data_IF_331938905197
#
_entry.id   IF_331938905197
#
_cell.length_a   1.000
_cell.length_b   1.000
_cell.length_c   1.000
_cell.angle_alpha   90.00
_cell.angle_beta   90.00
_cell.angle_gamma   90.00
#
_symmetry.space_group_name_H-M   'P 1'
#
loop_
_entity.id
_entity.type
_entity.pdbx_description
1 polymer ?
#
# COMPACT_ATOMS: atom_id res chain seq x y z
N UNK A 1 18.01 48.86 -5.12
CA UNK A 1 17.40 48.95 -3.85
C UNK A 1 16.54 49.84 -3.38
N UNK A 2 15.89 50.77 -3.86
CA UNK A 2 14.51 51.57 -3.27
C UNK A 2 13.43 50.58 -3.38
N UNK A 3 13.15 49.66 -4.60
CA UNK A 3 12.22 48.78 -5.07
C UNK A 3 12.06 47.86 -4.94
N UNK A 4 13.12 47.32 -3.77
CA UNK A 4 13.20 46.18 -2.91
C UNK A 4 12.75 46.30 -1.37
N UNK A 5 13.13 47.60 -0.90
CA UNK A 5 12.27 47.62 0.03
C UNK A 5 10.77 47.42 0.33
N UNK A 6 10.35 48.17 -0.91
CA UNK A 6 8.97 48.44 -0.87
C UNK A 6 7.82 46.99 -1.66
N UNK A 7 8.58 46.02 -1.80
CA UNK A 7 8.29 44.69 -1.93
C UNK A 7 7.94 44.00 -0.75
N UNK A 8 9.12 44.36 -0.12
CA UNK A 8 9.21 43.56 1.32
C UNK A 8 8.23 44.10 2.09
N UNK A 9 7.80 45.22 2.23
CA UNK A 9 6.65 46.25 3.12
C UNK A 9 5.21 45.58 2.42
N UNK A 10 5.45 45.52 1.60
CA UNK A 10 3.77 44.92 0.75
C UNK A 10 3.78 43.58 0.69
N UNK A 11 4.90 42.87 0.61
CA UNK A 11 4.31 41.25 1.33
C UNK A 11 4.25 41.10 2.86
N UNK A 12 4.73 41.88 3.83
CA UNK A 12 4.65 41.60 5.09
C UNK A 12 2.80 42.15 5.47
N UNK A 13 2.66 43.47 4.12
CA UNK A 13 1.62 43.82 4.50
C UNK A 13 0.36 43.27 4.38
N UNK A 14 0.39 41.99 3.19
CA UNK A 14 -0.12 41.37 2.61
C UNK A 14 -0.28 40.04 3.66
N UNK A 15 0.85 39.53 4.12
CA UNK A 15 0.48 38.24 4.92
C UNK A 15 -0.24 39.03 6.58
N UNK A 16 0.10 39.84 6.67
CA UNK A 16 -0.44 40.58 7.70
C UNK A 16 -2.29 40.45 7.18
N UNK A 17 -2.66 41.19 6.49
CA UNK A 17 -4.55 41.45 6.18
C UNK A 17 -4.56 39.90 6.01
N UNK A 18 -3.69 38.88 5.32
CA UNK A 18 -4.46 37.36 4.87
C UNK A 18 -4.54 37.11 6.18
N UNK A 19 -3.38 36.69 7.58
CA UNK A 19 -3.93 36.45 8.53
C UNK A 19 -4.62 36.87 9.71
N UNK A 20 -5.07 38.13 9.33
CA UNK A 20 -6.16 38.79 10.27
C UNK A 20 -7.69 38.23 9.24
N UNK A 21 -7.60 37.84 7.95
CA UNK A 21 -9.00 37.38 7.36
C UNK A 21 -9.07 36.29 7.05
N UNK A 22 -7.45 35.47 7.58
CA UNK A 22 -7.51 34.03 7.45
C UNK A 22 -8.68 33.02 7.80
N UNK A 23 -9.67 33.52 9.03
CA UNK A 23 -10.26 32.60 9.43
C UNK A 23 -11.97 33.06 8.84
N UNK A 24 -11.78 34.20 8.31
CA UNK A 24 -12.89 34.77 7.75
C UNK A 24 -13.37 34.06 6.35
N UNK A 25 -11.91 34.32 5.50
CA UNK A 25 -12.01 33.74 4.49
C UNK A 25 -11.66 31.74 3.97
N UNK A 26 -11.64 31.34 4.90
CA UNK A 26 -11.28 30.34 4.85
C UNK A 26 -12.23 29.44 5.92
N UNK A 27 -13.14 29.95 6.55
CA UNK A 27 -13.92 29.79 7.65
C UNK A 27 -14.58 28.06 6.89
N UNK A 28 -15.41 28.18 6.56
CA UNK A 28 -16.11 26.82 5.65
C UNK A 28 -15.14 25.95 5.00
N UNK A 29 -14.23 26.26 4.86
CA UNK A 29 -13.10 25.12 4.47
C UNK A 29 -12.89 24.18 5.60
N UNK A 30 -12.16 25.42 6.47
CA UNK A 30 -11.73 24.98 7.76
C UNK A 30 -12.83 23.91 8.69
N UNK A 31 -13.89 24.31 8.73
CA UNK A 31 -15.21 23.76 9.48
C UNK A 31 -15.35 22.51 8.80
N UNK A 32 -15.39 22.39 7.62
CA UNK A 32 -15.65 21.09 6.82
C UNK A 32 -14.36 19.90 6.85
N UNK A 33 -13.16 20.61 6.37
CA UNK A 33 -11.89 20.18 6.67
C UNK A 33 -11.90 19.23 8.69
N UNK A 34 -12.47 19.69 8.99
CA UNK A 34 -12.66 19.74 10.84
C UNK A 34 -13.79 18.15 11.02
N UNK A 35 -15.13 18.80 10.01
CA UNK A 35 -15.96 17.80 10.60
C UNK A 35 -15.58 16.33 9.62
N UNK A 36 -15.01 16.76 8.11
CA UNK A 36 -14.25 15.52 7.74
C UNK A 36 -12.86 14.25 8.47
N UNK A 37 -12.14 15.27 9.44
CA UNK A 37 -11.55 14.58 9.97
C UNK A 37 -12.03 14.00 11.13
N UNK A 38 -13.31 14.60 11.72
CA UNK A 38 -14.03 13.71 12.80
C UNK A 38 -15.16 12.38 12.40
N UNK A 39 -15.56 12.62 11.28
CA UNK A 39 -16.52 12.00 10.42
C UNK A 39 -15.93 10.68 10.24
N UNK A 40 -14.44 10.50 9.45
CA UNK A 40 -13.59 9.72 9.28
C UNK A 40 -13.19 8.70 10.16
N UNK A 41 -13.17 8.62 11.61
CA UNK A 41 -13.24 8.05 12.68
C UNK A 41 -14.23 7.57 12.91
N UNK A 42 -15.09 7.70 12.75
CA UNK A 42 -16.87 7.17 13.52
C UNK A 42 -16.72 5.77 13.39
N UNK A 43 -17.04 4.69 13.94
CA UNK A 43 -16.94 3.41 14.10
C UNK A 43 -18.29 2.97 12.89
N UNK A 44 -19.11 3.73 12.38
CA UNK A 44 -20.08 3.04 12.02
C UNK A 44 -19.63 3.34 10.21
N UNK A 45 -17.93 3.98 9.90
CA UNK A 45 -17.72 4.08 8.47
C UNK A 45 -16.68 3.07 8.05
N UNK A 46 -16.64 1.95 8.94
CA UNK A 46 -15.28 1.07 9.38
C UNK A 46 -16.27 -0.23 9.12
N UNK A 47 -15.29 -0.71 8.13
CA UNK A 47 -15.55 -2.30 8.23
C UNK A 47 -16.10 -3.50 9.09
N UNK A 48 -17.17 -4.40 9.14
CA UNK A 48 -17.13 -5.40 10.35
C UNK A 48 -15.81 -6.13 10.43
N UNK A 49 -15.19 -6.25 12.03
CA UNK A 49 -14.02 -7.02 11.90
C UNK A 49 -14.38 -8.48 10.85
N UNK A 50 -15.36 -9.08 11.29
CA UNK A 50 -15.81 -10.49 10.01
C UNK A 50 -15.45 -10.44 8.72
N UNK A 51 -15.99 -8.98 7.87
CA UNK A 51 -15.97 -8.92 6.54
C UNK A 51 -14.09 -9.20 6.50
N UNK A 52 -13.24 -8.21 7.48
CA UNK A 52 -11.80 -8.46 6.83
C UNK A 52 -11.40 -9.65 6.67
N UNK A 53 -11.55 -10.63 7.87
CA UNK A 53 -11.44 -11.84 7.99
C UNK A 53 -11.91 -13.04 6.99
N UNK A 54 -13.42 -13.06 6.73
CA UNK A 54 -13.70 -13.21 5.48
C UNK A 54 -12.90 -12.63 4.50
N UNK A 55 -13.24 -11.78 4.09
CA UNK A 55 -12.21 -10.79 2.95
C UNK A 55 -10.41 -11.63 2.70
N UNK A 56 -10.07 -11.57 3.90
CA UNK A 56 -8.60 -11.86 3.32
C UNK A 56 -8.61 -13.58 3.71
N UNK A 57 -9.42 -14.71 4.16
CA UNK A 57 -9.65 -16.08 3.71
C UNK A 57 -9.94 -16.19 2.70
N UNK A 58 -10.90 -15.62 2.05
CA UNK A 58 -11.35 -15.61 0.33
C UNK A 58 -10.21 -15.23 -0.39
N UNK A 59 -9.21 -13.85 0.27
CA UNK A 59 -8.14 -13.91 -1.00
C UNK A 59 -7.11 -15.52 -1.03
N UNK A 60 -7.19 -15.72 0.68
CA UNK A 60 -5.82 -16.68 0.42
C UNK A 60 -6.50 -18.07 -0.41
N UNK A 61 -7.55 -18.88 -0.17
CA UNK A 61 -8.07 -19.60 -0.95
C UNK A 61 -8.22 -19.50 -2.24
N UNK A 62 -8.61 -18.54 -2.51
CA UNK A 62 -8.67 -18.31 -4.43
C UNK A 62 -7.03 -18.26 -4.71
N UNK A 63 -6.23 -17.36 -4.26
CA UNK A 63 -5.17 -17.33 -4.74
C UNK A 63 -4.16 -19.13 -4.77
N UNK A 64 -4.19 -19.72 -3.41
CA UNK A 64 -4.26 -21.29 -3.84
C UNK A 64 -4.92 -22.13 -4.59
N UNK A 65 -6.03 -21.62 -5.03
CA UNK A 65 -6.70 -22.31 -6.38
C UNK A 65 -6.27 -21.96 -7.34
N UNK A 66 -5.62 -20.72 -7.89
CA UNK A 66 -5.38 -20.53 -9.15
C UNK A 66 -3.57 -20.59 -8.94
N UNK A 67 -3.28 -21.23 -8.15
CA UNK A 67 -1.85 -21.12 -8.06
C UNK A 67 -1.47 -22.80 -8.71
N UNK A 68 -2.46 -23.18 -7.98
CA UNK A 68 -2.52 -24.92 -8.52
C UNK A 68 -3.34 -25.64 -9.75
N UNK A 69 -3.28 -24.64 -10.38
CA UNK A 69 -3.89 -24.34 -11.62
C UNK A 69 -2.47 -24.96 -12.65
N UNK A 70 -1.93 -26.23 -13.21
CA UNK A 70 -0.81 -26.13 -13.98
C UNK A 70 -0.39 -25.61 -15.54
N UNK A 71 -1.49 -24.80 -16.06
CA UNK A 71 -1.73 -24.37 -17.21
C UNK A 71 -1.21 -23.38 -17.39
N UNK A 72 -0.52 -23.02 -18.97
CA UNK A 72 -0.19 -21.53 -18.72
C UNK A 72 -1.21 -20.96 -18.50
N UNK A 73 -1.28 -19.20 -17.88
CA UNK A 73 -1.94 -18.58 -17.90
C UNK A 73 -2.46 -17.64 -19.22
N UNK A 74 -3.59 -17.56 -19.54
CA UNK A 74 -3.90 -16.77 -20.47
C UNK A 74 -4.28 -15.37 -19.83
N UNK A 75 -4.50 -14.43 -20.58
CA UNK A 75 -4.77 -13.02 -19.94
C UNK A 75 -5.57 -12.95 -18.64
N UNK A 76 -7.20 -13.95 -18.68
CA UNK A 76 -8.05 -14.02 -17.68
C UNK A 76 -7.43 -13.88 -16.45
N UNK A 77 -6.65 -15.30 -16.37
CA UNK A 77 -5.82 -15.93 -15.13
C UNK A 77 -5.12 -15.08 -14.46
N UNK A 78 -3.92 -14.51 -15.56
CA UNK A 78 -3.56 -13.32 -15.17
C UNK A 78 -4.17 -12.37 -14.44
N UNK A 79 -4.34 -11.71 -14.99
CA UNK A 79 -5.47 -10.35 -14.26
C UNK A 79 -6.39 -10.80 -12.92
N UNK A 80 -6.72 -12.06 -13.05
CA UNK A 80 -7.52 -12.66 -11.90
C UNK A 80 -5.86 -12.98 -10.62
N UNK A 81 -5.41 -13.68 -10.95
CA UNK A 81 -4.31 -13.36 -10.28
C UNK A 81 -3.54 -12.29 -9.23
N UNK A 82 -3.42 -11.29 -10.63
CA UNK A 82 -2.97 -10.15 -10.54
C UNK A 82 -3.66 -9.10 -9.60
N UNK A 83 -5.25 -8.97 -9.58
CA UNK A 83 -5.88 -8.32 -8.64
C UNK A 83 -6.15 -8.83 -7.31
N UNK A 84 -5.66 -10.58 -7.36
CA UNK A 84 -6.22 -10.85 -6.21
C UNK A 84 -4.80 -10.65 -4.96
N UNK A 85 -3.49 -11.06 -5.83
CA UNK A 85 -2.31 -10.50 -5.04
C UNK A 85 -2.39 -9.08 -4.13
N UNK A 86 -2.74 -7.86 -5.69
CA UNK A 86 -2.40 -6.81 -5.18
C UNK A 86 -3.53 -6.03 -4.51
N UNK A 87 -4.78 -6.83 -4.11
CA UNK A 87 -6.07 -6.71 -3.30
C UNK A 87 -5.29 -7.37 -1.82
N UNK A 88 -4.52 -8.22 -1.93
CA UNK A 88 -4.01 -8.63 -0.87
C UNK A 88 -2.55 -7.53 -0.32
N UNK A 89 -2.04 -7.38 -0.74
CA UNK A 89 -0.84 -5.93 -0.40
C UNK A 89 -1.26 -5.05 -0.22
N UNK A 90 -2.71 -4.52 -0.53
CA UNK A 90 -3.14 -2.88 -0.33
C UNK A 90 -3.52 -3.32 0.97
N UNK A 91 -4.23 -4.66 1.19
CA UNK A 91 -5.11 -4.86 2.55
C UNK A 91 -3.77 -4.95 3.66
N UNK A 92 -3.38 -5.79 3.69
CA UNK A 92 -1.87 -5.65 4.74
C UNK A 92 -1.76 -4.52 5.08
N UNK A 93 -1.46 -3.90 3.98
CA UNK A 93 0.04 -2.68 4.14
C UNK A 93 -1.01 -1.65 4.87
N UNK A 94 -2.53 -1.42 4.78
CA UNK A 94 -3.21 -0.37 4.99
C UNK A 94 -2.87 0.59 3.80
N UNK A 95 -2.62 0.37 2.88
CA UNK A 95 -2.07 1.45 2.24
C UNK A 95 -2.91 1.98 0.72
N UNK A 96 -3.03 3.72 0.82
CA UNK A 96 -3.66 4.23 -0.44
C UNK A 96 -3.54 2.47 -1.67
N UNK A 97 -4.63 2.43 -2.46
CA UNK A 97 -4.45 1.08 -3.43
C UNK A 97 -3.49 1.88 -4.70
N UNK A 98 -3.31 2.87 -5.26
CA UNK A 98 -2.28 3.39 -5.78
C UNK A 98 -1.01 3.50 -5.32
N UNK A 99 -0.69 3.18 -4.07
CA UNK A 99 0.74 3.09 -3.57
C UNK A 99 1.14 1.18 -3.69
N UNK A 100 0.78 0.21 -3.69
CA UNK A 100 0.82 -1.36 -3.62
C UNK A 100 0.88 -1.34 -5.17
N UNK A 101 0.35 -0.88 -5.64
CA UNK A 101 -0.04 -1.11 -7.37
C UNK A 101 1.14 -0.30 -8.52
N UNK A 102 2.04 0.67 -7.70
CA UNK A 102 3.00 1.20 -8.15
C UNK A 102 3.98 0.77 -8.22
N UNK A 103 4.71 -0.69 -7.13
CA UNK A 103 5.50 -1.25 -6.94
C UNK A 103 6.40 -1.69 -8.19
N UNK A 104 8.00 -1.84 -8.36
CA UNK A 104 8.08 -2.33 -9.84
C UNK A 104 8.74 -3.28 -9.49
N UNK A 105 9.28 -4.41 -10.90
CA UNK A 105 9.89 -5.33 -10.48
C UNK A 105 11.23 -5.14 -10.11
N UNK A 106 11.78 -3.51 -9.98
CA UNK A 106 12.89 -3.65 -9.13
C UNK A 106 12.90 -3.50 -7.64
N UNK A 107 12.06 -3.08 -7.16
CA UNK A 107 11.85 -3.19 -5.60
C UNK A 107 11.24 -4.17 -5.00
N UNK A 108 10.43 -4.97 -5.50
CA UNK A 108 10.31 -6.54 -5.52
C UNK A 108 11.69 -7.25 -5.89
N UNK A 109 12.77 -7.14 -6.37
CA UNK A 109 13.77 -7.53 -6.27
C UNK A 109 14.47 -7.51 -5.05
N UNK A 110 14.68 -6.07 -4.79
CA UNK A 110 15.35 -6.10 -3.67
C UNK A 110 14.93 -6.20 -2.24
N UNK A 111 13.11 -6.55 -2.50
CA UNK A 111 12.42 -7.49 -1.02
C UNK A 111 12.96 -8.97 -1.10
N UNK A 112 13.02 -9.79 -2.42
CA UNK A 112 13.57 -10.85 -2.12
C UNK A 112 15.02 -11.19 -2.00
N UNK A 113 15.96 -10.44 -2.47
CA UNK A 113 17.30 -10.27 -1.92
C UNK A 113 17.59 -10.47 -0.57
N UNK A 114 17.04 -9.02 -0.34
CA UNK A 114 17.05 -8.93 1.34
C UNK A 114 17.75 -7.52 1.36
N UNK A 115 17.93 -6.43 0.30
CA UNK A 115 18.50 -5.39 0.25
C UNK A 115 18.52 -4.46 1.68
N UNK A 116 17.35 -4.55 2.26
CA UNK A 116 16.93 -3.69 3.06
C UNK A 116 17.18 -4.00 4.42
N UNK A 117 17.60 -5.17 4.59
CA UNK A 117 17.42 -6.12 5.99
C UNK A 117 19.21 -6.13 6.56
N UNK A 118 19.69 -5.63 7.39
CA UNK A 118 21.06 -6.57 7.64
C UNK A 118 21.02 -7.81 8.11
N UNK A 119 22.09 -8.73 7.73
CA UNK A 119 22.00 -10.03 8.23
C UNK A 119 22.55 -10.38 9.88
N UNK A 120 23.35 -8.81 9.90
CA UNK A 120 23.98 -9.43 11.30
C UNK A 120 23.05 -8.61 12.22
N UNK A 121 22.11 -8.00 12.27
CA UNK A 121 21.27 -7.34 12.99
C UNK A 121 19.82 -8.69 12.83
N UNK A 122 19.55 -9.83 11.97
CA UNK A 122 18.34 -10.98 12.46
C UNK A 122 19.39 -11.52 13.56
N UNK A 123 20.56 -11.65 13.45
CA UNK A 123 21.15 -12.64 14.24
C UNK A 123 21.18 -12.16 15.83
N UNK A 124 21.13 -10.92 16.22
CA UNK A 124 21.06 -10.29 17.38
C UNK A 124 18.96 -10.39 17.86
N UNK A 125 18.20 -10.54 17.10
CA UNK A 125 16.64 -10.85 17.73
C UNK A 125 16.45 -11.48 18.34
N UNK A 126 16.75 -11.10 19.29
CA UNK A 126 16.17 -12.60 20.20
C UNK A 126 14.39 -12.85 20.91
N UNK A 127 13.82 -11.68 20.18
CA UNK A 127 12.25 -12.17 20.56
C UNK A 127 11.69 -12.83 19.49
N UNK A 128 11.08 -13.78 19.52
CA UNK A 128 10.71 -14.73 18.83
C UNK A 128 9.69 -14.12 17.89
N UNK A 129 9.09 -13.26 18.38
CA UNK A 129 7.52 -12.24 17.69
C UNK A 129 8.32 -11.73 16.36
N UNK A 130 9.75 -10.93 16.58
CA UNK A 130 10.61 -10.45 16.18
C UNK A 130 11.14 -10.91 14.71
N UNK A 131 11.51 -12.19 15.02
CA UNK A 131 11.68 -13.31 14.41
C UNK A 131 11.42 -13.62 13.33
N UNK A 132 9.70 -14.35 13.67
CA UNK A 132 8.80 -14.50 13.34
C UNK A 132 8.39 -13.65 11.75
N UNK A 133 8.56 -12.50 12.19
CA UNK A 133 7.80 -11.68 11.35
C UNK A 133 9.09 -11.21 10.32
N UNK A 134 10.32 -11.10 10.32
CA UNK A 134 11.16 -10.93 9.81
C UNK A 134 11.20 -12.42 8.87
N UNK A 135 10.83 -14.02 9.46
CA UNK A 135 10.94 -14.74 8.48
C UNK A 135 9.81 -15.08 7.53
N UNK A 136 9.22 -14.52 7.85
CA UNK A 136 7.42 -14.04 6.89
C UNK A 136 7.35 -13.39 6.27
N UNK A 137 7.64 -12.28 6.38
CA UNK A 137 7.67 -10.97 6.09
C UNK A 137 8.96 -10.52 4.73
N UNK A 138 8.63 -9.85 4.10
CA UNK A 138 9.79 -9.49 2.57
C UNK A 138 9.44 -7.80 3.25
N UNK A 139 10.68 -7.15 2.85
CA UNK A 139 10.48 -5.26 2.77
C UNK A 139 11.09 -4.97 1.78
N UNK A 140 10.10 -3.93 0.87
CA UNK A 140 10.58 -3.56 -0.08
C UNK A 140 10.72 -1.59 0.62
N UNK A 141 11.41 -0.72 -0.47
CA UNK A 141 10.59 0.37 0.11
C UNK A 141 10.47 0.91 -1.11
N UNK A 142 8.99 2.09 -1.10
CA UNK A 142 8.95 2.66 -2.47
C UNK A 142 8.72 4.43 -2.65
N UNK A 143 9.00 4.66 -3.33
CA UNK A 143 8.85 6.49 -3.13
C UNK A 143 7.48 7.11 -3.06
N UNK A 144 7.18 7.63 -2.26
CA UNK A 144 6.28 8.70 -2.14
C UNK A 144 5.36 9.57 -3.17
N UNK A 145 4.67 10.10 -3.33
CA UNK A 145 3.86 10.71 -4.60
C UNK A 145 4.15 12.12 -3.80
N UNK A 146 5.12 13.10 -4.50
CA UNK A 146 5.57 14.52 -4.05
C UNK A 146 6.54 14.38 -2.78
N UNK A 147 7.35 13.51 -2.48
CA UNK A 147 8.04 13.52 -0.78
C UNK A 147 9.12 12.49 -1.91
N UNK A 148 10.66 13.10 -2.04
CA UNK A 148 11.91 11.52 -1.82
C UNK A 148 12.08 11.02 -1.03
N UNK A 149 10.85 10.90 0.12
CA UNK A 149 10.83 9.92 1.24
C UNK A 149 10.30 8.16 0.86
N UNK A 150 11.14 7.44 1.07
CA UNK A 150 10.70 6.07 1.06
C UNK A 150 9.60 5.92 1.82
N UNK A 151 9.02 4.73 1.21
CA UNK A 151 7.91 4.37 2.39
C UNK A 151 8.27 2.62 1.83
N UNK A 152 7.55 1.79 3.11
CA UNK A 152 8.05 0.57 3.12
C UNK A 152 6.68 -0.07 2.79
N UNK A 153 6.94 -0.83 2.55
CA UNK A 153 6.23 -2.19 1.94
C UNK A 153 6.42 -3.29 2.42
N UNK A 154 5.56 -4.26 2.69
CA UNK A 154 5.70 -5.25 3.28
C UNK A 154 5.32 -6.64 2.19
N UNK A 155 5.92 -7.45 2.22
CA UNK A 155 5.06 -8.50 1.13
C UNK A 155 4.92 -9.77 2.33
N UNK A 156 3.45 -10.48 2.39
CA UNK A 156 3.56 -11.47 3.21
C UNK A 156 3.69 -12.63 2.53
N UNK A 157 4.60 -13.99 3.08
CA UNK A 157 5.14 -15.05 2.55
C UNK A 157 4.15 -15.66 1.39
N UNK A 158 2.57 -15.69 1.95
CA UNK A 158 1.31 -16.04 0.93
C UNK A 158 1.43 -15.25 -0.54
N UNK A 159 1.91 -13.93 -0.65
CA UNK A 159 2.56 -13.38 -1.60
C UNK A 159 3.58 -13.66 -2.82
N UNK A 160 4.61 -14.20 -2.54
CA UNK A 160 5.76 -14.13 -2.87
C UNK A 160 5.71 -15.09 -4.37
N UNK A 161 5.13 -16.34 -3.99
CA UNK A 161 4.65 -17.54 -5.16
C UNK A 161 3.91 -16.87 -6.05
N UNK A 162 2.87 -16.37 -6.29
CA UNK A 162 1.94 -15.71 -7.16
C UNK A 162 2.76 -15.16 -7.49
N UNK A 163 3.61 -13.37 -7.12
CA UNK A 163 4.00 -12.88 -7.68
C UNK A 163 5.06 -13.24 -8.69
N UNK A 164 6.07 -14.44 -8.07
CA UNK A 164 7.15 -14.73 -8.91
C UNK A 164 6.74 -15.43 -10.39
N UNK A 165 5.34 -15.91 -10.42
CA UNK A 165 4.54 -16.90 -11.25
C UNK A 165 3.96 -15.86 -12.46
N UNK A 166 3.21 -14.68 -11.32
CA UNK A 166 3.08 -13.73 -12.30
C UNK A 166 4.27 -12.64 -13.45
N UNK A 167 5.54 -12.77 -12.90
CA UNK A 167 7.01 -12.23 -13.56
C UNK A 167 6.93 -13.03 -14.64
N UNK A 168 6.99 -14.56 -14.56
CA UNK A 168 7.23 -15.63 -15.70
C UNK A 168 5.99 -15.23 -16.92
N UNK A 169 5.02 -15.01 -16.53
CA UNK A 169 4.05 -15.09 -17.48
C UNK A 169 3.44 -13.81 -18.28
N UNK A 170 4.55 -12.91 -17.53
CA UNK A 170 4.08 -11.49 -18.87
C UNK A 170 4.10 -11.69 -20.30
N UNK A 171 4.98 -12.36 -20.39
CA UNK A 171 5.22 -12.50 -21.86
C UNK A 171 3.90 -13.22 -22.85
N UNK A 172 3.38 -14.19 -22.44
CA UNK A 172 2.47 -15.35 -22.60
C UNK A 172 1.01 -14.09 -22.56
N UNK A 173 1.19 -13.68 -21.60
CA UNK A 173 -0.56 -12.59 -21.28
C UNK A 173 -0.38 -11.06 -22.03
N UNK A 174 0.12 -11.28 -22.50
CA UNK A 174 0.86 -9.64 -23.67
C UNK A 174 0.72 -8.31 -23.04
N UNK A 175 1.69 -8.72 -21.63
CA UNK A 175 2.29 -7.50 -21.08
C UNK A 175 3.51 -6.94 -21.66
N UNK A 176 3.58 -5.06 -21.36
CA UNK A 176 4.99 -4.91 -22.69
C UNK A 176 5.73 -5.34 -21.83
N UNK A 177 7.27 -5.20 -22.63
CA UNK A 177 8.54 -5.96 -22.21
C UNK A 177 9.05 -4.91 -21.42
N UNK A 178 8.64 -3.47 -22.00
CA UNK A 178 9.21 -2.37 -21.39
C UNK A 178 8.44 -1.81 -19.74
N UNK A 179 7.46 -2.52 -19.30
CA UNK A 179 6.60 -2.08 -18.17
C UNK A 179 7.11 -2.51 -17.07
N UNK A 180 7.55 -1.59 -16.30
CA UNK A 180 8.41 -1.68 -14.79
C UNK A 180 8.14 -2.10 -14.08
N UNK A 181 6.27 -2.73 -14.13
CA UNK A 181 5.51 -1.80 -12.61
C UNK A 181 5.25 -3.51 -12.68
N UNK A 182 5.01 -4.20 -11.19
CA UNK A 182 5.17 -5.35 -10.74
C UNK A 182 3.87 -5.53 -11.08
N UNK A 183 2.78 -4.64 -11.07
CA UNK A 183 1.56 -5.20 -11.61
C UNK A 183 0.98 -4.74 -12.59
N UNK A 184 1.20 -5.01 -14.16
CA UNK A 184 1.19 -4.24 -15.03
C UNK A 184 -0.01 -4.00 -15.24
N UNK A 185 -0.75 -3.62 -16.53
CA UNK A 185 -1.81 -3.67 -17.39
C UNK A 185 -1.51 -4.52 -18.34
N UNK A 186 -1.85 -5.72 -19.15
CA UNK A 186 -2.29 -6.18 -20.14
C UNK A 186 -2.25 -5.34 -21.73
N UNK A 187 -1.81 -5.95 -22.79
CA UNK A 187 -2.06 -5.47 -24.16
C UNK A 187 -1.05 -4.62 -24.65
N UNK A 188 -0.31 -4.66 -24.19
CA UNK A 188 1.15 -4.03 -24.23
C UNK A 188 0.81 -2.80 -23.83
N UNK A 189 0.54 -2.45 -22.82
CA UNK A 189 0.53 -1.14 -21.88
C UNK A 189 1.43 -1.08 -21.04
N UNK A 190 2.65 0.41 -20.88
CA UNK A 190 3.72 0.67 -20.19
C UNK A 190 3.04 0.80 -18.85
N UNK A 191 2.02 1.19 -18.63
CA UNK A 191 1.17 1.19 -17.03
C UNK A 191 0.83 0.35 -16.25
N UNK A 192 0.59 0.92 -14.77
CA UNK A 192 0.32 0.09 -14.13
C UNK A 192 -1.32 -0.59 -13.84
N UNK A 193 -1.35 -1.52 -13.23
CA UNK A 193 -3.14 -1.95 -12.78
C UNK A 193 -3.69 -0.68 -11.93
N UNK A 194 -5.09 -0.52 -12.04
CA UNK A 194 -5.61 0.40 -10.87
C UNK A 194 -6.12 -0.20 -9.59
N UNK A 195 -4.82 0.10 -8.59
CA UNK A 195 -5.58 -1.08 -7.10
C UNK A 195 -7.14 -0.18 -7.06
N UNK A 196 -7.01 0.36 -6.99
CA UNK A 196 -8.97 1.00 -6.78
C UNK A 196 -9.70 -0.28 -7.58
N UNK A 197 -9.69 -0.36 -8.93
CA UNK A 197 -10.27 -1.32 -9.72
C UNK A 197 -10.45 -2.98 -9.11
N UNK A 198 -8.78 -3.08 -9.25
CA UNK A 198 -8.25 -4.52 -8.73
C UNK A 198 -9.03 -5.02 -7.30
N UNK A 199 -8.85 -3.79 -6.81
CA UNK A 199 -9.49 -4.33 -5.23
C UNK A 199 -10.78 -4.00 -5.30
N UNK A 200 -11.85 -3.59 -5.96
CA UNK A 200 -13.35 -3.03 -6.41
C UNK A 200 -13.58 -4.35 -6.68
N UNK A 201 -13.20 -5.18 -8.02
CA UNK A 201 -13.69 -6.12 -8.42
C UNK A 201 -13.38 -7.61 -7.41
N UNK A 202 -12.17 -7.60 -6.91
CA UNK A 202 -12.24 -8.87 -5.86
C UNK A 202 -12.93 -8.45 -5.02
N UNK A 203 -13.17 -7.43 -4.11
CA UNK A 203 -14.29 -7.33 -2.72
C UNK A 203 -15.31 -7.59 -3.09
N UNK A 204 -16.07 -7.54 -4.56
CA UNK A 204 -17.41 -7.83 -5.43
C UNK A 204 -17.32 -9.04 -5.65
N UNK A 205 -16.33 -10.15 -5.57
CA UNK A 205 -16.20 -11.37 -6.06
C UNK A 205 -16.56 -11.96 -4.64
N UNK A 206 -15.95 -11.43 -3.46
CA UNK A 206 -16.28 -12.07 -2.07
C UNK A 206 -17.01 -12.54 -1.76
N UNK A 207 -18.04 -13.37 -1.94
CA UNK A 207 -19.05 -13.96 -0.94
C UNK A 207 -19.45 -13.13 0.82
N UNK A 208 -20.63 -13.12 1.03
CA UNK A 208 -20.67 -13.11 2.42
C UNK A 208 -20.63 -11.83 2.71
N UNK A 209 -19.97 -10.70 2.31
CA UNK A 209 -19.35 -9.71 2.65
C UNK A 209 -20.80 -8.88 3.13
N UNK A 210 -20.82 -7.83 4.13
CA UNK A 210 -21.83 -6.74 4.58
C UNK A 210 -21.08 -5.83 4.43
N UNK A 211 -21.76 -4.74 3.60
CA UNK A 211 -21.49 -3.29 3.01
C UNK A 211 -20.05 -3.15 2.31
N UNK A 212 -19.58 -4.39 1.44
CA UNK A 212 -18.50 -4.18 0.42
C UNK A 212 -17.79 -3.29 0.79
N UNK A 213 -18.31 -2.11 0.19
CA UNK A 213 -17.88 -0.26 -0.13
C UNK A 213 -16.98 -0.03 0.96
N UNK A 214 -17.35 -0.56 2.01
CA UNK A 214 -16.37 0.22 3.47
C UNK A 214 -14.76 -1.07 3.68
N UNK A 215 -14.70 -2.29 2.48
CA UNK A 215 -13.21 -2.43 2.76
C UNK A 215 -12.73 -1.61 1.54
N UNK A 216 -12.87 -0.78 0.42
CA UNK A 216 -12.78 -0.34 -0.82
C UNK A 216 -12.22 1.13 -0.43
N UNK A 217 -12.97 1.76 0.91
CA UNK A 217 -12.95 2.94 1.03
C UNK A 217 -11.73 3.44 1.95
N UNK A 218 -11.35 4.64 1.33
CA UNK A 218 -10.17 5.44 2.26
C UNK A 218 -10.31 5.01 3.85
N UNK A 219 -11.66 5.31 4.25
CA UNK A 219 -11.26 4.82 5.56
C UNK A 219 -11.10 3.71 6.12
N UNK A 220 -10.79 2.46 5.19
CA UNK A 220 -10.56 0.91 5.61
C UNK A 220 -9.36 1.18 6.10
N UNK A 221 -8.22 2.01 5.64
CA UNK A 221 -6.37 2.50 5.66
C UNK A 221 -6.19 2.79 6.72
N UNK A 222 -7.22 3.82 7.86
CA UNK A 222 -6.71 4.30 9.22
C UNK A 222 -6.53 3.10 10.16
N UNK A 223 -7.24 1.97 10.12
CA UNK A 223 -7.45 0.86 11.30
C UNK A 223 -6.87 -0.52 11.11
N UNK A 224 -6.64 -0.78 10.06
CA UNK A 224 -6.64 -2.15 8.91
C UNK A 224 -4.59 -2.64 9.31
N UNK A 225 -3.96 -1.72 10.21
CA UNK A 225 -3.03 -2.52 10.98
C UNK A 225 -3.45 -3.44 12.47
N UNK A 226 -4.47 -2.96 12.04
CA UNK A 226 -4.70 -3.76 13.61
C UNK A 226 -4.92 -5.37 13.80
N UNK A 227 -5.46 -5.79 12.40
CA UNK A 227 -6.59 -6.88 12.34
C UNK A 227 -6.20 -8.00 11.56
N UNK A 228 -4.96 -7.26 10.60
CA UNK A 228 -4.34 -8.28 9.67
C UNK A 228 -3.21 -9.31 10.31
N UNK A 229 -2.75 -9.08 11.65
CA UNK A 229 -1.56 -9.72 12.04
C UNK A 229 -2.28 -11.31 12.34
N UNK A 230 -1.53 -12.24 12.76
CA UNK A 230 -1.91 -13.55 12.99
C UNK A 230 -1.53 -13.71 14.32
N UNK A 231 -0.66 -12.68 14.57
CA UNK A 231 0.02 -13.19 16.07
C UNK A 231 -0.60 -12.15 16.96
N UNK A 232 -1.56 -10.89 16.98
CA UNK A 232 -2.08 -9.84 17.83
C UNK A 232 -1.38 -9.01 18.54
N UNK A 233 -0.23 -8.63 17.43
CA UNK A 233 0.90 -7.17 17.89
C UNK A 233 0.25 -6.35 16.76
N UNK A 234 0.12 -5.27 17.17
CA UNK A 234 -0.15 -4.25 16.29
C UNK A 234 0.54 -3.87 15.10
N UNK A 235 -0.09 -3.70 13.75
CA UNK A 235 0.80 -3.50 12.54
C UNK A 235 1.83 -2.06 12.46
N UNK A 236 1.43 -1.16 13.61
CA UNK A 236 2.96 -0.59 14.08
C UNK A 236 4.11 -0.97 14.70
N UNK A 237 3.57 -2.18 15.27
CA UNK A 237 5.00 -2.48 16.14
C UNK A 237 5.63 -3.30 14.84
N UNK A 238 5.04 -3.96 13.82
CA UNK A 238 5.46 -4.52 12.54
C UNK A 238 6.53 -3.95 11.86
N UNK A 239 5.49 -2.76 11.65
CA UNK A 239 6.33 -1.92 10.72
C UNK A 239 7.73 -1.36 11.27
N UNK A 240 7.52 -0.67 12.84
CA UNK A 240 8.61 0.17 13.56
C UNK A 240 9.59 -1.51 13.71
N UNK A 241 9.88 -2.97 13.62
CA UNK A 241 10.49 -3.54 14.10
C UNK A 241 11.47 -3.78 12.79
N UNK A 242 10.53 -3.78 11.24
CA UNK A 242 11.26 -4.12 10.39
C UNK A 242 11.86 -3.01 9.53
N UNK A 243 11.45 -1.52 10.16
CA UNK A 243 12.05 -0.13 9.67
C UNK A 243 12.96 0.34 10.75
N UNK A 244 13.23 -0.44 12.15
CA UNK A 244 14.30 -0.04 12.83
C UNK A 244 15.17 -1.02 12.43
N UNK A 245 15.04 -2.04 11.77
CA UNK A 245 16.39 -3.04 11.25
C UNK A 245 16.43 -2.44 9.66
N UNK A 246 15.94 -1.52 9.22
CA UNK A 246 16.33 -1.26 7.97
C UNK A 246 17.24 -0.19 8.01
N UNK A 247 18.49 -0.20 7.14
CA UNK A 247 19.39 0.51 7.09
C UNK A 247 19.47 1.60 6.25
N UNK A 248 18.95 2.70 6.78
CA UNK A 248 19.32 3.99 6.57
C UNK A 248 20.30 4.48 5.72
N UNK A 249 21.25 3.85 4.93
CA UNK A 249 22.31 4.48 4.36
C UNK A 249 21.96 5.96 4.01
N UNK A 250 22.71 6.55 5.53
CA UNK A 250 23.23 8.22 5.15
C UNK A 250 24.20 8.14 4.51
N UNK A 251 24.38 9.12 3.35
CA UNK A 251 25.70 9.63 2.65
C UNK A 251 25.58 8.90 1.43
N UNK A 252 24.57 9.74 0.00
CA UNK A 252 25.47 10.37 -0.52
C UNK A 252 24.34 11.79 -1.25
#
# INVERSE_FOLDING_TARGET
MKGEFEKEADMTRFSNVLDLKWSFIFYSAQVECKQKKGGLRRPSSMPVEDNTSTFRNYLLEEIEKQMNQYEMWDKHNFVKVRNLVLSRLIMFNARRGGEPARLTVHEWREAITGTWIDPNLIERINDPTEKYLIDNLKLAYQVGKGSRKLVPVLFPKDTLEPISKLLEERTNCNVAEDNIFLFPNTGLSIDHASGYHCLKTVVYSCPNLQQPLLLIADKFRHRSPLYLCPIGSSGRKQRNVLSAHGTFGGNQ
#
